data_IF_819302702267
#
_entry.id   IF_819302702267
#
_cell.length_a   1.000
_cell.length_b   1.000
_cell.length_c   1.000
_cell.angle_alpha   90.00
_cell.angle_beta   90.00
_cell.angle_gamma   90.00
#
_symmetry.space_group_name_H-M   'P 1'
#
loop_
_entity.id
_entity.type
_entity.pdbx_description
1 polymer ?
#
# COMPACT_ATOMS: atom_id res chain seq x y z
N UNK A 1 0.30 9.70 5.54
CA UNK A 1 -0.50 9.12 6.13
C UNK A 1 -1.04 10.07 7.56
N UNK A 2 -2.32 10.41 7.09
CA UNK A 2 -2.92 10.76 8.29
C UNK A 2 -3.52 9.25 9.26
N UNK A 3 -3.17 10.01 10.93
CA UNK A 3 -2.99 8.73 11.93
C UNK A 3 -3.93 8.22 12.28
N UNK A 4 -5.35 8.74 11.83
CA UNK A 4 -6.77 8.25 11.88
C UNK A 4 -6.63 6.62 11.30
N UNK A 5 -6.39 6.72 10.15
CA UNK A 5 -6.25 5.96 8.91
C UNK A 5 -5.14 4.89 9.13
N UNK A 6 -4.22 4.79 9.81
CA UNK A 6 -3.09 3.77 10.80
C UNK A 6 -3.91 3.33 11.74
N UNK A 7 -4.59 4.23 12.70
CA UNK A 7 -5.49 3.75 13.59
C UNK A 7 -6.45 2.73 13.40
N UNK A 8 -7.33 3.18 12.20
CA UNK A 8 -8.23 2.64 11.40
C UNK A 8 -8.27 1.13 11.81
N UNK A 9 -7.12 1.22 10.29
CA UNK A 9 -6.73 -0.11 9.86
C UNK A 9 -5.99 -0.68 11.00
N UNK A 10 -5.17 -0.81 11.86
CA UNK A 10 -4.99 -1.03 13.16
C UNK A 10 -6.01 -1.81 14.05
N UNK A 11 -7.05 -1.00 14.36
CA UNK A 11 -8.28 -1.48 14.99
C UNK A 11 -9.39 -2.71 14.02
N UNK A 12 -9.10 -2.68 12.96
CA UNK A 12 -10.03 -3.60 12.07
C UNK A 12 -9.45 -4.73 11.01
N UNK A 13 -7.73 -4.95 10.72
CA UNK A 13 -6.73 -5.93 10.50
C UNK A 13 -6.82 -6.74 11.48
N UNK A 14 -7.29 -8.32 11.63
CA UNK A 14 -6.52 -8.81 12.57
C UNK A 14 -5.57 -9.81 11.64
N UNK A 15 -4.73 -10.53 12.46
CA UNK A 15 -3.55 -11.53 12.18
C UNK A 15 -3.91 -12.62 11.09
N UNK A 16 -5.34 -12.55 10.68
CA UNK A 16 -5.47 -13.87 9.58
C UNK A 16 -5.45 -12.69 8.38
N UNK A 17 -5.95 -12.11 8.40
CA UNK A 17 -6.44 -10.74 6.81
C UNK A 17 -5.27 -10.37 6.13
N UNK A 18 -5.65 -10.15 4.89
CA UNK A 18 -4.62 -9.57 3.96
C UNK A 18 -4.92 -8.02 3.96
N UNK A 19 -3.34 -7.49 3.56
CA UNK A 19 -4.01 -5.63 3.50
C UNK A 19 -3.56 -5.72 1.93
N UNK A 20 -4.80 -5.14 1.03
CA UNK A 20 -4.71 -4.97 -0.15
C UNK A 20 -4.66 -3.61 -0.19
N UNK A 21 -3.31 -2.74 -1.04
CA UNK A 21 -3.35 -0.79 -1.22
C UNK A 21 -3.66 -1.23 -2.60
N UNK A 22 -4.40 -0.19 -2.83
CA UNK A 22 -5.48 -0.06 -4.07
C UNK A 22 -4.50 0.93 -5.02
N UNK A 23 -3.19 1.44 -4.86
CA UNK A 23 -2.52 2.54 -5.72
C UNK A 23 -2.23 3.31 -4.78
N UNK A 24 -1.09 4.47 -5.05
CA UNK A 24 -1.01 5.30 -4.83
C UNK A 24 -0.62 5.33 -3.27
N UNK A 25 0.50 4.80 -3.06
CA UNK A 25 0.92 4.48 -1.05
C UNK A 25 1.10 5.59 -0.64
N UNK A 26 1.75 6.87 -1.75
CA UNK A 26 2.44 8.10 -1.32
C UNK A 26 2.48 8.73 -2.39
N UNK A 27 1.91 9.60 -1.94
CA UNK A 27 1.97 11.02 -3.03
C UNK A 27 3.25 12.39 -3.20
N UNK A 28 3.11 13.06 -4.04
CA UNK A 28 3.93 14.30 -3.98
C UNK A 28 5.35 14.17 -3.95
N UNK A 29 5.92 15.18 -3.14
CA UNK A 29 7.89 15.21 -3.52
C UNK A 29 8.05 13.79 -2.20
N UNK A 30 7.46 13.92 -1.54
CA UNK A 30 7.62 12.37 -0.38
C UNK A 30 7.40 11.17 -0.93
N UNK A 31 6.72 11.09 -2.45
CA UNK A 31 6.60 9.20 -2.79
C UNK A 31 8.25 9.01 -2.95
N UNK A 32 9.10 10.19 -3.71
CA UNK A 32 10.64 9.94 -4.18
C UNK A 32 11.41 9.92 -2.82
N UNK A 33 10.77 9.76 -1.84
CA UNK A 33 12.09 9.67 -0.28
C UNK A 33 11.90 8.30 0.27
N UNK A 34 12.56 7.24 -0.14
CA UNK A 34 12.61 5.79 0.37
C UNK A 34 12.45 5.72 1.38
N UNK A 35 12.83 6.68 2.68
CA UNK A 35 13.10 6.49 3.58
C UNK A 35 11.69 6.73 4.32
N UNK A 36 10.87 7.85 3.37
CA UNK A 36 9.58 8.27 3.83
C UNK A 36 8.65 7.27 3.35
N UNK A 37 8.95 6.37 2.47
CA UNK A 37 7.72 5.77 2.08
C UNK A 37 7.93 4.19 3.20
N UNK A 38 9.43 4.00 3.25
CA UNK A 38 9.21 3.12 4.81
C UNK A 38 9.11 3.16 5.42
N UNK A 39 9.00 4.63 6.10
CA UNK A 39 8.47 4.94 7.60
C UNK A 39 7.18 4.52 7.80
N UNK A 40 6.42 4.94 6.77
CA UNK A 40 5.46 4.44 6.29
C UNK A 40 4.63 3.13 6.17
N UNK A 41 5.65 2.36 5.71
CA UNK A 41 5.28 0.95 5.58
C UNK A 41 5.60 0.22 7.11
N UNK A 42 6.58 1.11 7.72
CA UNK A 42 6.83 0.41 8.80
C UNK A 42 4.90 0.44 10.18
N UNK A 43 4.21 1.24 9.67
CA UNK A 43 3.37 1.50 10.21
C UNK A 43 2.17 0.47 9.98
N UNK A 44 2.46 0.12 8.77
CA UNK A 44 1.03 -0.79 8.42
C UNK A 44 0.72 -1.66 9.58
N UNK A 45 0.11 -2.92 9.42
CA UNK A 45 -0.34 -4.22 10.19
C UNK A 45 0.99 -4.66 9.60
N UNK A 46 1.47 -5.61 10.46
CA UNK A 46 2.13 -7.20 10.50
C UNK A 46 1.36 -7.93 9.72
N UNK A 47 0.43 -8.08 8.40
CA UNK A 47 0.06 -8.78 7.79
C UNK A 47 0.17 -8.93 6.39
N UNK A 48 0.18 -10.11 5.43
CA UNK A 48 0.47 -10.02 4.13
C UNK A 48 -0.24 -8.48 3.94
N UNK A 49 0.58 -8.39 3.08
CA UNK A 49 0.60 -7.26 2.30
C UNK A 49 0.95 -7.24 0.45
N UNK A 50 -0.14 -6.53 0.29
CA UNK A 50 -0.33 -6.52 -1.36
C UNK A 50 -0.55 -5.15 -2.06
N UNK A 51 0.31 -4.54 -2.73
CA UNK A 51 0.23 -3.72 -3.75
C UNK A 51 -0.39 -3.98 -4.98
N UNK A 52 -1.42 -3.26 -5.41
CA UNK A 52 -1.58 -3.00 -7.29
C UNK A 52 -1.03 -1.56 -7.63
N UNK A 53 -0.72 -1.44 -8.38
CA UNK A 53 0.62 -0.10 -8.66
C UNK A 53 -0.72 0.90 -9.08
N UNK A 54 -0.89 2.14 -8.62
CA UNK A 54 -1.27 3.58 -8.93
C UNK A 54 -0.12 4.34 -9.84
N UNK A 55 -0.38 5.20 -10.36
CA UNK A 55 0.18 5.81 -11.16
C UNK A 55 1.19 6.71 -10.32
N UNK A 56 1.04 6.96 -8.89
CA UNK A 56 2.03 7.91 -8.33
C UNK A 56 2.95 6.64 -7.61
N UNK A 57 3.05 5.18 -7.48
CA UNK A 57 3.81 4.30 -7.25
C UNK A 57 5.11 4.54 -7.66
N UNK A 58 5.75 5.26 -7.65
CA UNK A 58 7.75 5.16 -8.12
C UNK A 58 8.43 4.36 -7.58
N UNK A 59 9.30 3.96 -7.72
CA UNK A 59 10.68 3.03 -7.48
C UNK A 59 11.00 2.80 -5.88
N UNK A 60 10.66 3.88 -5.35
CA UNK A 60 11.13 3.92 -3.89
C UNK A 60 9.60 3.01 -3.09
N UNK A 61 8.68 3.26 -3.79
CA UNK A 61 7.18 2.79 -3.04
C UNK A 61 7.07 0.86 -4.09
N UNK A 62 7.66 0.38 -4.85
CA UNK A 62 7.51 -1.08 -5.60
C UNK A 62 8.86 -1.29 -5.02
N UNK A 63 9.88 -1.10 -4.15
CA UNK A 63 10.95 -2.00 -3.56
C UNK A 63 10.96 -2.26 -2.38
N UNK A 64 9.41 -1.79 -1.76
CA UNK A 64 9.25 -1.63 -0.60
C UNK A 64 8.79 -3.39 -0.28
N UNK A 65 9.19 -4.23 1.22
CA UNK A 65 9.04 -5.72 1.23
C UNK A 65 7.39 -5.60 1.24
N UNK A 66 6.46 -5.88 0.12
CA UNK A 66 5.54 -6.68 -0.23
C UNK A 66 5.56 -7.84 -0.33
N UNK A 67 4.42 -8.21 0.36
CA UNK A 67 4.22 -9.91 -0.45
C UNK A 67 3.43 -10.11 -1.63
N UNK A 68 2.97 -9.21 -1.93
CA UNK A 68 3.27 -9.12 -3.62
C UNK A 68 2.78 -7.65 -4.11
N UNK A 69 3.14 -7.42 -5.81
CA UNK A 69 3.15 -5.95 -6.20
C UNK A 69 2.50 -6.90 -7.63
N UNK A 70 1.36 -6.47 -7.69
CA UNK A 70 0.32 -6.46 -9.18
C UNK A 70 0.22 -5.35 -10.15
N UNK A 71 0.00 -5.44 -11.44
CA UNK A 71 -0.56 -4.37 -12.24
C UNK A 71 -1.99 -4.17 -11.81
N UNK A 72 -2.97 -3.16 -11.72
CA UNK A 72 -4.17 -2.93 -11.64
C UNK A 72 -4.66 -4.07 -13.18
N UNK A 73 -5.93 -4.46 -12.92
CA UNK A 73 -6.77 -5.60 -13.75
C UNK A 73 -7.94 -5.00 -14.23
N UNK A 74 -8.12 -4.54 -15.47
CA UNK A 74 -9.51 -4.18 -16.26
C UNK A 74 -10.37 -5.66 -16.26
N UNK A 75 -11.63 -5.25 -15.43
CA UNK A 75 -12.49 -6.59 -16.01
C UNK A 75 -13.35 -5.75 -17.29
N UNK A 76 -14.00 -6.58 -17.67
CA UNK A 76 -15.05 -5.85 -18.94
C UNK A 76 -16.64 -6.32 -17.73
N UNK A 77 -17.79 -5.59 -17.54
CA UNK A 77 -18.30 -5.83 -16.97
C UNK A 77 -18.92 -6.70 -18.13
N UNK A 78 -19.99 -7.63 -17.30
CA UNK A 78 -21.19 -8.85 -17.98
C UNK A 78 -21.66 -8.58 -19.47
N UNK A 79 -22.44 -8.99 -20.35
CA UNK A 79 -22.84 -8.87 -21.08
C UNK A 79 -23.93 -8.00 -21.03
#
# INVERSE_FOLDING_TARGET
MDAALLENMWNLVKPEDQLWILGDFAFGAKAKDSAYVETIFNQLPRVERHLVIGNHDLEPTLELPWDSVSNYKELRDGP
#
